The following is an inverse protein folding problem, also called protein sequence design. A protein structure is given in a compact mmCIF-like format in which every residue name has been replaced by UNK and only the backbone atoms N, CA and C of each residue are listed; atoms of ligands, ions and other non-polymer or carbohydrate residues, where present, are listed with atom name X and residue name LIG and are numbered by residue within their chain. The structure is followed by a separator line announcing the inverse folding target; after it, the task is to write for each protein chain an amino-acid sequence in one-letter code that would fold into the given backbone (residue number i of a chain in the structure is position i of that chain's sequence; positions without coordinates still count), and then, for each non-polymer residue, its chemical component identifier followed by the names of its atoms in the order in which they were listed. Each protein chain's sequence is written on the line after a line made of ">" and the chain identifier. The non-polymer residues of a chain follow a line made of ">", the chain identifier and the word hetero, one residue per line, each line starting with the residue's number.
data_IF_179078665954
#
_entry.id   IF_179078665954
#
_cell.length_a   1.000
_cell.length_b   1.000
_cell.length_c   1.000
_cell.angle_alpha   90.00
_cell.angle_beta   90.00
_cell.angle_gamma   90.00
#
_symmetry.space_group_name_H-M   'P 1'
#
loop_
_entity.id
_entity.type
_entity.pdbx_description
1 polymer ?
#
# COMPACT_ATOMS: atom_id res chain seq x y z
N UNK A 1 40.95 36.78 0.70
CA UNK A 1 39.80 36.95 2.03
C UNK A 1 39.51 35.23 2.44
N UNK A 2 39.90 35.59 3.90
CA UNK A 2 40.10 34.09 4.72
C UNK A 2 38.52 33.51 4.68
N UNK A 3 38.56 32.17 3.97
CA UNK A 3 37.59 31.29 4.55
C UNK A 3 36.94 31.40 6.34
N UNK A 4 35.68 31.54 6.24
CA UNK A 4 34.56 31.63 7.14
C UNK A 4 33.68 29.62 7.15
N UNK A 5 34.63 29.05 7.63
CA UNK A 5 34.80 27.71 8.57
C UNK A 5 32.84 27.63 9.45
N UNK A 6 32.32 27.16 8.61
CA UNK A 6 30.86 27.28 10.03
C UNK A 6 30.73 25.76 9.95
N UNK A 7 31.96 24.57 11.13
CA UNK A 7 31.67 23.15 11.49
C UNK A 7 30.43 22.89 11.55
N UNK A 8 29.78 22.02 10.64
CA UNK A 8 29.23 21.54 9.90
C UNK A 8 30.05 19.98 10.83
N UNK A 9 29.41 19.73 12.46
CA UNK A 9 30.30 18.95 13.00
C UNK A 9 29.29 17.68 12.72
N UNK A 10 30.05 16.71 11.55
CA UNK A 10 29.59 15.54 11.34
C UNK A 10 29.38 13.94 12.54
N UNK A 11 28.70 14.27 13.68
CA UNK A 11 28.71 13.11 14.27
C UNK A 11 27.61 11.89 13.65
N UNK A 12 28.59 11.48 12.78
CA UNK A 12 28.34 9.98 12.21
C UNK A 12 28.20 9.11 13.47
N UNK A 13 27.13 9.28 13.90
CA UNK A 13 26.38 7.87 14.82
C UNK A 13 25.92 7.27 13.78
N UNK A 14 26.13 5.83 14.07
CA UNK A 14 25.69 4.51 13.34
C UNK A 14 24.63 5.16 12.67
N UNK A 15 24.15 5.58 11.79
CA UNK A 15 22.79 5.09 11.25
C UNK A 15 22.68 4.68 10.27
N UNK A 16 22.32 3.35 10.11
CA UNK A 16 21.91 2.43 8.90
C UNK A 16 21.64 3.17 7.94
N UNK A 17 22.75 2.96 6.55
CA UNK A 17 21.96 4.07 5.59
C UNK A 17 20.80 3.22 4.47
N UNK A 18 19.98 4.47 5.24
CA UNK A 18 18.83 4.32 4.57
C UNK A 18 18.94 4.67 3.18
N UNK A 19 18.49 4.09 2.48
CA UNK A 19 18.28 4.03 0.65
C UNK A 19 17.89 5.69 0.72
N UNK A 20 17.51 6.11 0.97
CA UNK A 20 15.84 7.30 0.98
C UNK A 20 16.91 8.17 0.01
N UNK A 21 16.89 8.84 -0.94
CA UNK A 21 17.09 9.88 -1.71
C UNK A 21 17.55 11.06 -1.32
N UNK A 22 18.76 11.78 -1.59
CA UNK A 22 18.75 13.18 -0.96
C UNK A 22 17.94 14.15 -0.98
N UNK A 23 16.97 14.50 -2.43
CA UNK A 23 15.60 15.48 -2.31
C UNK A 23 14.77 14.77 -1.20
N UNK A 24 14.72 13.31 -1.03
CA UNK A 24 13.42 13.32 -0.05
C UNK A 24 13.92 13.66 1.29
N UNK A 25 15.44 13.44 1.71
CA UNK A 25 15.89 13.93 3.26
C UNK A 25 15.90 15.13 2.91
N UNK A 26 15.97 15.98 2.10
CA UNK A 26 15.87 17.31 2.15
C UNK A 26 14.23 17.98 2.34
N UNK A 27 13.34 17.18 1.94
CA UNK A 27 11.53 17.39 2.11
C UNK A 27 11.61 17.15 3.30
N UNK A 28 12.28 15.73 4.30
CA UNK A 28 11.98 15.70 5.77
C UNK A 28 12.97 16.66 6.67
N UNK A 29 13.86 17.25 6.36
CA UNK A 29 14.63 18.06 7.10
C UNK A 29 13.35 19.59 6.80
N UNK A 30 13.17 20.09 5.77
CA UNK A 30 12.13 21.26 5.61
C UNK A 30 10.83 20.79 6.64
N UNK A 31 10.50 19.43 6.81
CA UNK A 31 9.13 19.50 7.26
C UNK A 31 9.67 19.55 9.18
N UNK A 32 10.44 18.86 9.32
CA UNK A 32 11.16 18.69 10.39
C UNK A 32 11.19 20.38 11.27
N UNK A 33 11.47 21.07 10.27
CA UNK A 33 12.04 22.42 11.34
C UNK A 33 11.05 23.18 10.93
N UNK A 34 9.86 22.94 9.95
CA UNK A 34 8.37 23.49 10.15
C UNK A 34 7.64 23.28 10.94
N UNK A 35 7.85 22.30 11.85
CA UNK A 35 7.02 21.57 12.91
C UNK A 35 7.16 20.95 14.63
N UNK A 36 8.79 21.28 14.49
CA UNK A 36 9.23 21.58 15.55
C UNK A 36 10.26 22.41 15.59
N UNK A 37 10.44 22.67 16.93
CA UNK A 37 11.23 24.19 17.30
C UNK A 37 12.06 23.76 17.64
N UNK A 38 12.39 22.69 18.53
CA UNK A 38 13.88 22.29 18.84
C UNK A 38 14.29 21.16 17.93
N UNK A 39 15.65 21.11 18.32
CA UNK A 39 16.87 20.40 17.42
C UNK A 39 16.71 18.70 17.61
N UNK A 40 16.45 18.33 18.33
CA UNK A 40 16.19 16.89 19.44
C UNK A 40 14.88 16.36 18.94
N UNK A 41 13.75 17.40 18.83
CA UNK A 41 12.70 17.01 18.21
C UNK A 41 12.67 17.04 16.96
N UNK A 42 13.12 17.65 15.99
CA UNK A 42 13.47 17.54 14.83
C UNK A 42 14.12 16.51 14.31
N UNK A 43 15.40 15.77 15.05
CA UNK A 43 16.36 14.95 14.46
C UNK A 43 15.10 13.05 14.84
N UNK A 44 14.65 13.78 16.17
CA UNK A 44 13.31 12.43 16.21
C UNK A 44 12.53 12.31 15.34
N UNK A 45 12.34 13.24 14.91
CA UNK A 45 10.98 13.19 13.69
C UNK A 45 11.59 12.62 12.22
N UNK A 46 12.50 12.82 11.76
CA UNK A 46 13.61 12.70 10.89
C UNK A 46 13.67 10.73 10.81
N UNK A 47 14.29 10.52 11.93
CA UNK A 47 14.52 9.11 12.64
C UNK A 47 13.10 8.29 12.65
N UNK A 48 12.03 9.01 12.64
CA UNK A 48 10.96 7.95 12.77
C UNK A 48 10.49 7.82 11.18
N UNK A 49 10.41 8.65 10.33
CA UNK A 49 10.24 8.57 8.88
C UNK A 49 11.26 7.90 8.37
N UNK A 50 12.39 7.87 8.60
CA UNK A 50 13.53 6.49 7.91
C UNK A 50 13.09 5.58 8.55
N UNK A 51 12.91 5.47 10.18
CA UNK A 51 12.03 3.91 10.57
C UNK A 51 11.04 3.56 9.94
N UNK A 52 10.24 4.43 8.93
CA UNK A 52 9.17 3.97 8.23
C UNK A 52 9.57 3.71 7.19
N UNK A 53 9.86 4.72 6.45
CA UNK A 53 10.32 3.76 5.53
C UNK A 53 11.02 2.91 5.13
N UNK A 54 12.32 2.37 5.66
CA UNK A 54 13.10 1.02 5.71
C UNK A 54 12.16 -0.17 5.75
N UNK A 55 11.03 0.19 6.61
CA UNK A 55 9.04 -0.79 6.91
C UNK A 55 8.54 -0.66 5.21
N UNK A 56 8.92 0.36 4.86
CA UNK A 56 7.81 -0.06 3.45
C UNK A 56 8.77 -0.73 2.65
N UNK A 57 10.20 -0.73 2.47
CA UNK A 57 10.83 -1.16 1.39
C UNK A 57 10.92 -2.78 2.00
N UNK A 58 10.92 -3.35 2.94
CA UNK A 58 10.50 -4.54 4.06
C UNK A 58 9.26 -4.98 3.43
N UNK A 59 8.13 -5.07 3.64
CA UNK A 59 6.69 -4.79 2.61
C UNK A 59 6.93 -5.00 1.60
N UNK A 60 7.87 -4.62 0.59
CA UNK A 60 7.88 -5.03 -0.56
C UNK A 60 8.92 -6.25 -0.61
N UNK A 61 9.12 -7.02 0.22
CA UNK A 61 9.88 -8.14 0.29
C UNK A 61 8.46 -9.20 0.80
N UNK A 62 7.70 -8.63 1.21
CA UNK A 62 6.73 -10.01 1.52
C UNK A 62 5.59 -9.63 0.17
N UNK A 63 5.28 -8.67 -0.81
CA UNK A 63 4.35 -8.34 -1.25
C UNK A 63 5.20 -9.02 -3.02
N UNK A 64 4.22 -9.27 -4.19
CA UNK A 64 4.68 -9.53 -5.09
C UNK A 64 5.36 -8.47 -5.66
N UNK A 65 5.92 -8.22 -6.65
CA UNK A 65 6.14 -6.93 -7.02
C UNK A 65 5.46 -5.98 -7.85
N UNK A 66 4.47 -5.94 -7.98
CA UNK A 66 3.52 -5.92 -8.79
C UNK A 66 2.10 -5.38 -8.14
N UNK A 67 1.59 -5.66 -6.86
CA UNK A 67 0.92 -5.66 -5.83
C UNK A 67 2.29 -4.13 -4.91
N UNK A 68 3.27 -4.32 -4.66
CA UNK A 68 3.98 -3.41 -4.10
C UNK A 68 3.75 -1.98 -4.60
N UNK A 69 4.19 -2.08 -6.19
CA UNK A 69 4.31 -0.72 -6.72
C UNK A 69 2.75 -0.04 -6.73
N UNK A 70 1.46 -0.88 -6.89
CA UNK A 70 0.38 -0.34 -7.17
C UNK A 70 0.24 0.21 -5.79
N UNK A 71 0.10 -0.57 -4.73
CA UNK A 71 0.23 0.59 -3.34
C UNK A 71 0.78 2.09 -3.36
N UNK A 72 2.11 1.11 -3.58
CA UNK A 72 3.44 2.48 -2.91
C UNK A 72 2.75 3.64 -4.12
N UNK A 73 2.90 3.38 -5.34
CA UNK A 73 2.44 4.58 -5.95
C UNK A 73 1.13 5.35 -5.68
N UNK A 74 0.14 4.49 -5.04
CA UNK A 74 -1.03 5.17 -4.61
C UNK A 74 -0.78 6.01 -3.10
N UNK A 75 0.13 5.23 -2.37
CA UNK A 75 -0.08 6.02 -0.91
C UNK A 75 1.32 7.17 -0.95
N UNK A 76 1.89 7.29 -2.16
CA UNK A 76 2.76 8.19 -2.12
C UNK A 76 1.90 9.05 -2.44
N UNK A 77 1.32 8.92 -3.62
CA UNK A 77 0.62 10.34 -4.16
C UNK A 77 -0.50 10.79 -3.08
N UNK A 78 -0.47 10.26 -2.07
CA UNK A 78 -1.74 11.13 -1.17
C UNK A 78 -1.00 11.77 -0.13
N UNK A 79 0.23 11.24 -0.24
CA UNK A 79 1.26 11.80 1.37
C UNK A 79 2.67 11.53 0.86
N UNK A 80 2.86 12.74 0.11
CA UNK A 80 4.68 13.00 -0.44
C UNK A 80 5.42 13.04 0.38
N UNK A 81 6.30 12.16 0.75
CA UNK A 81 7.13 12.29 1.72
C UNK A 81 7.06 12.23 3.25
N UNK A 82 6.05 11.67 3.22
CA UNK A 82 5.40 10.99 4.71
C UNK A 82 5.24 9.26 4.75
N UNK A 83 6.59 8.99 4.98
CA UNK A 83 6.67 7.73 5.14
C UNK A 83 6.26 7.08 6.45
N UNK A 84 5.62 7.97 7.82
CA UNK A 84 5.06 7.33 8.54
C UNK A 84 3.25 6.90 7.90
N UNK A 85 2.84 7.66 6.99
CA UNK A 85 1.48 8.11 7.08
C UNK A 85 1.09 7.12 5.81
N UNK A 86 2.30 7.02 4.55
CA UNK A 86 2.15 6.52 3.46
C UNK A 86 2.34 4.44 4.40
N UNK A 87 3.04 4.26 5.26
CA UNK A 87 3.26 3.36 5.85
C UNK A 87 2.10 2.65 6.67
N UNK A 88 1.91 3.71 7.39
CA UNK A 88 0.19 3.32 7.58
C UNK A 88 -1.16 3.19 6.85
N UNK A 89 -1.15 3.74 6.23
CA UNK A 89 -1.70 3.25 4.89
C UNK A 89 -1.82 2.28 3.61
N UNK A 90 -0.90 1.91 3.51
CA UNK A 90 -0.31 0.72 2.76
C UNK A 90 -0.76 -0.25 3.68
N UNK A 91 -0.32 -0.95 4.88
CA UNK A 91 -0.64 -1.75 5.48
C UNK A 91 -2.15 -1.78 5.80
N UNK A 92 -2.75 -0.54 5.78
CA UNK A 92 -4.65 -0.78 5.82
C UNK A 92 -5.13 -1.60 4.88
N UNK A 93 -4.12 -1.29 3.46
CA UNK A 93 -5.08 -1.36 2.25
C UNK A 93 -4.49 -2.67 2.12
N UNK A 94 -3.43 -3.33 1.98
CA UNK A 94 -3.44 -4.88 2.15
C UNK A 94 -3.84 -5.46 3.25
N UNK A 95 -4.19 -5.14 4.15
CA UNK A 95 -5.02 -5.83 5.45
C UNK A 95 -6.43 -5.82 4.78
N UNK A 96 -7.43 -4.77 4.31
CA UNK A 96 -8.19 -4.64 3.76
C UNK A 96 -8.49 -5.65 2.41
N UNK A 97 -7.44 -5.76 1.54
CA UNK A 97 -7.46 -6.74 0.30
C UNK A 97 -7.23 -7.91 0.80
N UNK A 98 -6.50 -8.11 1.64
CA UNK A 98 -6.57 -9.48 2.70
C UNK A 98 -8.07 -10.52 2.82
N UNK A 99 -8.81 -9.37 3.72
CA UNK A 99 -9.60 -9.83 4.37
C UNK A 99 -10.90 -9.79 2.98
N UNK A 100 -10.67 -8.95 2.06
CA UNK A 100 -11.33 -9.02 1.06
C UNK A 100 -11.63 -10.65 0.11
N UNK A 101 -10.06 -10.89 -0.09
CA UNK A 101 -9.62 -11.82 -0.84
C UNK A 101 -10.43 -13.32 -0.03
N UNK A 102 -10.22 -12.90 1.08
CA UNK A 102 -10.43 -14.12 2.67
C UNK A 102 -12.06 -14.42 2.67
N UNK A 103 -12.91 -12.93 2.32
CA UNK A 103 -14.38 -13.08 2.22
C UNK A 103 -14.78 -13.63 0.75
N UNK A 104 -14.22 -13.47 -0.51
CA UNK A 104 -14.50 -13.73 -1.19
C UNK A 104 -14.14 -15.42 -1.22
N UNK A 105 -13.41 -15.93 -0.83
CA UNK A 105 -12.64 -17.59 -0.85
C UNK A 105 -13.82 -18.12 -0.13
N UNK A 106 -14.21 -17.62 1.63
CA UNK A 106 -15.10 -18.57 2.33
C UNK A 106 -16.41 -18.22 1.65
N UNK A 107 -16.97 -17.36 0.87
CA UNK A 107 -18.30 -17.58 0.06
C UNK A 107 -17.83 -17.93 -0.94
N UNK A 108 -17.24 -18.23 -1.88
CA UNK A 108 -17.12 -19.33 -2.78
C UNK A 108 -16.73 -20.80 -2.45
N UNK A 109 -16.17 -21.05 -1.52
CA UNK A 109 -15.90 -22.50 -1.37
C UNK A 109 -17.26 -22.82 -0.67
N UNK A 110 -18.28 -21.82 -0.02
CA UNK A 110 -19.80 -22.58 0.20
C UNK A 110 -20.70 -22.30 -0.23
N UNK A 111 -20.03 -22.10 -1.91
CA UNK A 111 -21.16 -21.51 -2.65
C UNK A 111 -21.43 -22.99 -3.95
N UNK A 112 -20.61 -23.40 -4.20
CA UNK A 112 -20.12 -24.27 -5.10
C UNK A 112 -19.98 -24.14 -6.47
N UNK A 113 -19.39 -22.98 -6.19
CA UNK A 113 -18.96 -22.60 -7.85
C UNK A 113 -17.92 -23.36 -8.23
N UNK A 114 -17.90 -23.11 -9.58
CA UNK A 114 -16.56 -23.83 -10.14
C UNK A 114 -15.27 -22.65 -9.71
N UNK A 115 -14.25 -22.87 -9.93
CA UNK A 115 -12.45 -22.22 -9.87
C UNK A 115 -12.85 -21.48 -10.88
N UNK A 116 -12.93 -21.91 -12.25
CA UNK A 116 -12.79 -21.55 -13.52
C UNK A 116 -13.62 -20.35 -13.66
N UNK A 117 -15.28 -20.35 -13.08
CA UNK A 117 -16.06 -19.66 -13.25
C UNK A 117 -15.95 -18.13 -12.17
N UNK A 118 -15.32 -18.86 -11.03
CA UNK A 118 -14.24 -17.92 -10.17
C UNK A 118 -13.37 -16.98 -10.65
N UNK A 119 -12.61 -17.15 -11.71
CA UNK A 119 -11.37 -16.61 -12.21
C UNK A 119 -11.70 -16.03 -13.27
N UNK A 120 -12.59 -16.64 -14.25
CA UNK A 120 -13.23 -15.65 -15.55
C UNK A 120 -14.02 -14.10 -15.33
N UNK A 121 -14.79 -14.70 -14.03
CA UNK A 121 -15.34 -13.62 -13.21
C UNK A 121 -14.19 -12.14 -12.70
N UNK A 122 -13.28 -12.63 -11.99
CA UNK A 122 -12.17 -11.86 -11.91
C UNK A 122 -11.48 -10.76 -13.02
N UNK A 123 -10.90 -11.77 -13.93
CA UNK A 123 -10.43 -11.65 -15.10
C UNK A 123 -11.14 -10.64 -15.82
N UNK A 124 -12.06 -10.54 -15.64
CA UNK A 124 -13.43 -9.88 -16.56
C UNK A 124 -14.16 -8.41 -15.74
N UNK A 125 -13.77 -8.54 -14.78
CA UNK A 125 -13.63 -7.67 -13.76
C UNK A 125 -12.56 -6.46 -14.18
N UNK A 126 -11.81 -6.98 -13.66
CA UNK A 126 -10.36 -6.05 -14.17
C UNK A 126 -10.16 -5.75 -15.54
N UNK A 127 -10.63 -6.28 -16.41
CA UNK A 127 -10.88 -5.93 -17.84
C UNK A 127 -11.83 -4.90 -17.74
N UNK A 128 -13.08 -4.86 -17.60
CA UNK A 128 -14.05 -3.80 -17.56
C UNK A 128 -13.40 -2.37 -16.67
N UNK A 129 -12.89 -2.83 -15.44
CA UNK A 129 -12.83 -1.68 -14.75
C UNK A 129 -11.49 -1.24 -14.07
N UNK A 130 -10.18 -1.48 -15.50
CA UNK A 130 -9.46 -1.31 -14.76
C UNK A 130 -8.90 -0.53 -13.89
N UNK A 131 -7.99 -0.84 -12.75
CA UNK A 131 -7.73 0.04 -11.66
C UNK A 131 -8.22 0.22 -10.85
N UNK A 132 -9.59 0.21 -11.10
CA UNK A 132 -10.92 0.35 -9.60
C UNK A 132 -11.15 -0.79 -9.13
N UNK A 133 -10.88 -1.14 -7.82
CA UNK A 133 -10.74 -2.06 -7.05
C UNK A 133 -12.39 -2.28 -7.23
N UNK A 134 -12.75 -1.32 -6.06
CA UNK A 134 -14.23 -0.94 -6.01
C UNK A 134 -15.02 -1.44 -6.87
N UNK A 135 -14.95 -1.26 -7.89
CA UNK A 135 -15.94 -1.80 -8.97
C UNK A 135 -15.96 -3.15 -10.09
N UNK A 136 -14.64 -3.45 -9.87
CA UNK A 136 -13.99 -4.76 -9.60
C UNK A 136 -14.56 -5.58 -8.67
N UNK A 137 -15.08 -5.63 -7.89
CA UNK A 137 -15.26 -6.37 -6.53
C UNK A 137 -17.00 -6.29 -6.94
N UNK A 138 -17.75 -4.97 -6.99
CA UNK A 138 -18.58 -4.75 -7.27
C UNK A 138 -19.53 -6.03 -8.46
N UNK A 139 -18.82 -5.89 -9.59
CA UNK A 139 -18.58 -6.46 -11.08
C UNK A 139 -18.71 -8.17 -10.21
N UNK A 140 -18.11 -8.47 -9.90
CA UNK A 140 -17.73 -10.15 -9.17
C UNK A 140 -18.77 -10.83 -8.37
N UNK A 141 -19.07 -9.85 -7.03
CA UNK A 141 -20.13 -10.11 -6.49
C UNK A 141 -21.70 -10.21 -7.06
N UNK A 142 -21.77 -9.08 -8.28
CA UNK A 142 -23.10 -9.28 -8.96
C UNK A 142 -23.15 -10.66 -10.14
N UNK A 143 -21.92 -10.66 -10.34
CA UNK A 143 -21.55 -11.97 -11.16
C UNK A 143 -21.87 -13.41 -10.43
N UNK A 144 -21.28 -13.37 -9.43
CA UNK A 144 -21.33 -14.43 -8.32
C UNK A 144 -22.68 -14.84 -7.63
N UNK A 145 -23.25 -13.89 -7.72
CA UNK A 145 -25.05 -14.13 -7.10
C UNK A 145 -25.72 -14.54 -8.07
N UNK A 146 -25.50 -13.79 -9.58
CA UNK A 146 -26.32 -14.27 -10.53
C UNK A 146 -26.03 -15.26 -10.87
N UNK A 147 -24.54 -15.78 -10.94
CA UNK A 147 -24.43 -17.50 -11.24
C UNK A 147 -25.38 -18.37 -10.86
N UNK A 148 -25.21 -18.01 -8.80
CA UNK A 148 -26.07 -19.20 -8.13
C UNK A 148 -27.93 -19.09 -8.20
N UNK A 149 -27.97 -17.87 -8.91
CA UNK A 149 -29.32 -17.54 -8.89
C UNK A 149 -29.58 -18.43 -10.19
N UNK A 150 -28.94 -18.67 -11.54
CA UNK A 150 -29.28 -19.39 -12.79
C UNK A 150 -29.10 -20.53 -12.27
N UNK A 151 -28.34 -21.52 -11.37
CA UNK A 151 -27.61 -22.44 -11.57
C UNK A 151 -29.28 -23.18 -9.94
N UNK A 152 -29.43 -22.58 -9.58
CA UNK A 152 -30.43 -23.22 -8.55
C UNK A 152 -32.08 -23.15 -9.22
N UNK A 153 -31.99 -21.88 -10.20
CA UNK A 153 -33.13 -21.79 -10.95
C UNK A 153 -33.40 -23.45 -12.25
N UNK A 154 -32.17 -23.61 -12.60
CA UNK A 154 -32.02 -25.04 -13.40
C UNK A 154 -31.75 -25.93 -12.54
N UNK A 155 -31.57 -26.01 -11.41
CA UNK A 155 -32.18 -27.26 -10.63
C UNK A 155 -33.89 -27.82 -10.14
N UNK A 156 -34.34 -26.11 -10.01
CA UNK A 156 -35.72 -26.54 -9.72
C UNK A 156 -36.57 -26.83 -10.76
N UNK A 157 -35.96 -26.33 -11.62
CA UNK A 157 -37.13 -26.43 -13.29
C UNK A 157 -36.53 -28.01 -14.04
N UNK A 158 -35.70 -28.61 -13.60
CA UNK A 158 -35.50 -30.07 -13.92
C UNK A 158 -36.65 -30.93 -13.36
#
# INVERSE_FOLDING_TARGET
>A
MIKKILCLMIVIGNISHSQISEKAMDKLRDRAQRQYDSYSSQQNYIESEIKAYNKLEKLGEELSPEEYDYFLKRVESMYPYNYSMQLKKMREEIKFSKELQNRVVVKVDKLAVPKEIVERFKAEGERLYPKNTAEQKRYFDSSIENYKFIINFLKKNK
#
